data_IF_971415756053
#
_entry.id   IF_971415756053
#
_cell.length_a   1.000
_cell.length_b   1.000
_cell.length_c   1.000
_cell.angle_alpha   90.00
_cell.angle_beta   90.00
_cell.angle_gamma   90.00
#
_symmetry.space_group_name_H-M   'P 1'
#
loop_
_entity.id
_entity.type
_entity.pdbx_description
1 polymer ?
#
# COMPACT_ATOMS: atom_id res chain seq x y z
N UNK A 1 4.79 -57.74 -48.81
CA UNK A 1 4.28 -56.98 -49.15
C UNK A 1 3.99 -56.08 -48.53
N UNK A 2 3.70 -54.31 -48.97
CA UNK A 2 3.17 -53.62 -48.55
C UNK A 2 1.98 -53.28 -47.40
N UNK A 3 1.37 -52.46 -46.26
CA UNK A 3 2.13 -51.41 -46.16
C UNK A 3 1.53 -51.17 -44.42
N UNK A 4 1.89 -50.29 -43.61
CA UNK A 4 2.07 -49.47 -42.28
C UNK A 4 0.35 -49.33 -41.45
N UNK A 5 0.73 -49.87 -40.47
CA UNK A 5 -0.48 -48.73 -39.83
C UNK A 5 0.36 -48.45 -37.88
N UNK A 6 0.51 -47.01 -37.98
CA UNK A 6 1.34 -46.05 -36.66
C UNK A 6 0.19 -46.43 -35.50
N UNK A 7 0.86 -46.20 -34.24
CA UNK A 7 0.42 -45.72 -33.29
C UNK A 7 0.55 -46.04 -31.78
N UNK A 8 1.11 -45.60 -30.88
CA UNK A 8 1.72 -45.61 -29.45
C UNK A 8 0.47 -45.45 -28.62
N UNK A 9 0.46 -46.67 -27.10
CA UNK A 9 0.22 -46.44 -26.00
C UNK A 9 -0.90 -45.67 -25.55
N UNK A 10 -2.08 -46.20 -25.08
CA UNK A 10 -2.68 -45.94 -23.91
C UNK A 10 -3.61 -46.61 -23.00
N UNK A 11 -3.43 -47.11 -21.79
CA UNK A 11 -3.56 -47.68 -20.27
C UNK A 11 -5.15 -47.17 -20.81
N UNK A 12 -6.36 -48.01 -20.61
CA UNK A 12 -7.42 -48.40 -20.19
C UNK A 12 -7.64 -49.51 -19.49
N UNK A 13 -7.71 -49.45 -18.67
CA UNK A 13 -8.83 -50.75 -17.94
C UNK A 13 -9.52 -50.22 -16.74
N UNK A 14 -10.79 -49.66 -17.18
CA UNK A 14 -12.41 -49.96 -16.54
C UNK A 14 -12.33 -50.34 -15.31
N UNK A 15 -12.54 -49.09 -14.76
CA UNK A 15 -14.39 -49.08 -14.19
C UNK A 15 -15.07 -50.23 -13.02
N UNK A 16 -15.58 -50.45 -12.20
CA UNK A 16 -16.19 -50.48 -11.39
C UNK A 16 -16.84 -49.84 -10.39
N UNK A 17 -17.74 -49.04 -10.87
CA UNK A 17 -18.73 -48.99 -10.94
C UNK A 17 -19.36 -49.97 -9.81
N UNK A 18 -20.11 -49.58 -8.56
CA UNK A 18 -21.59 -49.94 -8.29
C UNK A 18 -21.40 -49.49 -6.54
N UNK A 19 -22.03 -48.30 -6.34
CA UNK A 19 -22.63 -48.23 -4.73
C UNK A 19 -23.77 -49.22 -4.28
N UNK A 20 -23.31 -50.28 -3.70
CA UNK A 20 -23.98 -50.90 -2.34
C UNK A 20 -23.67 -51.05 -1.28
N UNK A 21 -24.31 -50.86 -0.36
CA UNK A 21 -24.72 -51.78 0.92
C UNK A 21 -23.58 -51.45 2.06
N UNK A 22 -24.53 -51.65 3.61
CA UNK A 22 -23.94 -51.14 4.73
C UNK A 22 -23.23 -52.70 5.33
N UNK A 23 -22.55 -51.34 6.34
CA UNK A 23 -21.81 -52.09 7.77
C UNK A 23 -20.82 -53.25 8.25
N UNK A 24 -20.14 -52.17 8.86
CA UNK A 24 -18.73 -53.05 9.63
C UNK A 24 -17.82 -53.21 9.16
N UNK A 25 -16.42 -52.92 8.96
CA UNK A 25 -15.29 -53.11 9.12
C UNK A 25 -14.39 -52.44 10.32
N UNK A 26 -13.30 -52.91 11.45
CA UNK A 26 -12.40 -51.78 11.64
C UNK A 26 -11.31 -51.96 11.01
N UNK A 27 -10.74 -50.39 11.32
CA UNK A 27 -9.51 -50.18 11.26
C UNK A 27 -8.66 -50.62 9.10
N UNK A 28 -8.73 -49.45 8.42
CA UNK A 28 -7.57 -49.95 7.20
C UNK A 28 -7.90 -48.46 6.20
N UNK A 29 -7.17 -47.76 6.47
CA UNK A 29 -6.80 -46.82 4.96
C UNK A 29 -7.99 -45.99 4.38
N UNK A 30 -8.44 -44.97 4.92
CA UNK A 30 -9.08 -44.13 4.43
C UNK A 30 -8.82 -43.26 3.39
N UNK A 31 -9.44 -42.84 2.50
CA UNK A 31 -9.25 -42.26 1.44
C UNK A 31 -9.35 -40.92 1.55
N UNK A 32 -7.67 -40.74 1.01
CA UNK A 32 -7.32 -39.05 1.45
C UNK A 32 -7.76 -38.33 0.74
N UNK A 33 -8.29 -37.43 1.49
CA UNK A 33 -8.47 -36.07 1.60
C UNK A 33 -8.03 -35.11 0.54
N UNK A 34 -8.48 -34.72 -0.31
CA UNK A 34 -7.27 -33.86 -1.11
C UNK A 34 -6.71 -32.86 -0.24
N UNK A 35 -5.35 -33.54 0.39
CA UNK A 35 -4.42 -32.80 0.79
C UNK A 35 -3.84 -31.62 0.53
N UNK A 36 -4.36 -30.58 1.01
CA UNK A 36 -3.68 -29.13 0.62
C UNK A 36 -2.95 -28.52 1.55
N UNK A 37 -1.47 -29.34 1.90
CA UNK A 37 -0.42 -28.94 2.39
C UNK A 37 0.74 -27.31 1.54
N UNK A 38 1.15 -26.58 2.49
CA UNK A 38 1.56 -25.73 2.01
C UNK A 38 2.44 -25.63 0.93
N UNK A 39 2.85 -27.06 0.34
CA UNK A 39 4.31 -27.10 -0.83
C UNK A 39 2.90 -27.41 -2.16
N UNK A 40 1.74 -27.73 -1.86
CA UNK A 40 0.74 -28.01 -3.02
C UNK A 40 0.19 -26.57 -3.38
N UNK A 41 0.20 -25.55 -2.70
CA UNK A 41 -0.42 -24.61 -2.66
C UNK A 41 -0.94 -23.56 -4.41
N UNK A 42 0.48 -23.61 -4.97
CA UNK A 42 1.02 -22.91 -6.15
C UNK A 42 0.31 -23.83 -7.64
N UNK A 43 -0.59 -24.99 -7.08
CA UNK A 43 -1.09 -25.93 -8.43
C UNK A 43 -2.54 -25.30 -8.76
N UNK A 44 -2.77 -25.81 -9.87
CA UNK A 44 -3.79 -25.32 -10.83
C UNK A 44 -4.88 -26.09 -10.34
N UNK A 45 -6.16 -25.19 -10.27
CA UNK A 45 -7.39 -26.24 -10.25
C UNK A 45 -7.89 -27.22 -11.35
N UNK A 46 -8.50 -27.68 -11.13
CA UNK A 46 -9.66 -28.64 -12.44
C UNK A 46 -10.63 -27.19 -12.12
N UNK A 47 -11.07 -27.69 -14.18
CA UNK A 47 -12.14 -26.88 -14.09
C UNK A 47 -13.58 -26.97 -13.63
N UNK A 48 -14.23 -27.95 -13.40
CA UNK A 48 -14.80 -27.84 -12.01
C UNK A 48 -14.83 -27.31 -10.84
N UNK A 49 -13.12 -27.28 -10.45
CA UNK A 49 -13.21 -26.51 -9.11
C UNK A 49 -12.64 -25.18 -9.52
N UNK A 50 -12.97 -24.48 -10.56
CA UNK A 50 -12.60 -22.93 -10.70
C UNK A 50 -14.52 -22.41 -10.22
N UNK A 51 -13.97 -21.27 -9.28
CA UNK A 51 -15.19 -20.91 -8.44
C UNK A 51 -15.17 -19.01 -9.17
N UNK A 52 -15.91 -18.64 -9.99
CA UNK A 52 -16.39 -17.43 -10.33
C UNK A 52 -16.61 -16.37 -9.30
N UNK A 53 -16.72 -14.85 -9.89
CA UNK A 53 -17.13 -14.09 -8.75
C UNK A 53 -18.30 -13.28 -9.20
N UNK A 54 -19.00 -13.20 -8.49
CA UNK A 54 -20.29 -12.32 -9.47
C UNK A 54 -21.20 -11.23 -8.16
N UNK A 55 -21.06 -10.31 -8.33
CA UNK A 55 -21.60 -8.89 -7.76
C UNK A 55 -23.19 -8.79 -8.40
N UNK A 56 -23.64 -9.68 -8.92
CA UNK A 56 -24.81 -9.86 -9.54
C UNK A 56 -25.84 -9.78 -8.36
N UNK A 57 -26.94 -8.64 -8.16
CA UNK A 57 -28.10 -7.82 -7.84
C UNK A 57 -28.06 -8.40 -6.27
N UNK A 58 -28.17 -7.74 -5.56
CA UNK A 58 -28.40 -7.51 -3.85
C UNK A 58 -28.50 -8.42 -3.01
N UNK A 59 -27.24 -9.54 -3.17
CA UNK A 59 -27.04 -10.43 -1.97
C UNK A 59 -26.81 -9.50 -0.53
N UNK A 60 -27.60 -9.74 0.75
CA UNK A 60 -27.39 -9.40 1.85
C UNK A 60 -26.23 -10.35 2.79
N UNK A 61 -25.30 -11.60 1.96
CA UNK A 61 -24.90 -12.27 2.26
C UNK A 61 -23.43 -12.73 1.39
N UNK A 62 -22.62 -13.40 1.54
CA UNK A 62 -21.81 -14.30 1.19
C UNK A 62 -22.23 -15.77 0.97
N UNK A 63 -22.37 -15.61 -0.21
CA UNK A 63 -23.03 -17.37 -1.08
C UNK A 63 -23.01 -17.66 -2.25
N UNK A 64 -23.00 -18.89 -2.40
CA UNK A 64 -23.03 -19.24 -3.81
C UNK A 64 -24.37 -18.98 -4.39
N UNK A 65 -24.25 -18.67 -5.84
CA UNK A 65 -25.44 -19.01 -6.75
C UNK A 65 -26.09 -20.07 -6.55
N UNK A 66 -27.29 -20.58 -7.19
CA UNK A 66 -27.92 -21.69 -7.04
C UNK A 66 -27.58 -22.76 -7.42
N UNK A 67 -27.03 -22.66 -8.84
CA UNK A 67 -26.04 -23.60 -9.93
C UNK A 67 -24.42 -24.15 -8.73
N UNK A 68 -23.95 -23.21 -7.87
CA UNK A 68 -22.72 -23.19 -6.89
C UNK A 68 -21.73 -23.17 -7.69
N UNK A 69 -21.53 -22.62 -8.80
CA UNK A 69 -20.59 -21.88 -9.53
C UNK A 69 -19.95 -20.63 -9.38
N UNK A 70 -20.48 -19.74 -8.71
CA UNK A 70 -20.37 -18.63 -8.57
C UNK A 70 -20.49 -18.40 -7.20
N UNK A 71 -19.28 -17.52 -6.73
CA UNK A 71 -19.08 -16.39 -5.44
C UNK A 71 -20.74 -15.77 -5.40
N UNK A 72 -21.04 -14.84 -4.65
CA UNK A 72 -21.86 -13.98 -4.13
C UNK A 72 -21.18 -13.47 -3.11
N UNK A 73 -21.16 -11.96 -3.60
CA UNK A 73 -21.02 -11.10 -1.98
C UNK A 73 -21.84 -10.06 -2.22
N UNK A 74 -22.10 -9.03 -0.83
CA UNK A 74 -22.66 -8.16 -0.77
C UNK A 74 -22.25 -7.10 -1.29
N UNK A 75 -23.39 -6.06 -1.82
CA UNK A 75 -23.01 -5.04 -2.75
C UNK A 75 -22.36 -3.49 -1.93
N UNK A 76 -23.22 -3.63 -0.35
CA UNK A 76 -23.27 -2.90 0.46
C UNK A 76 -23.68 -3.33 1.67
N UNK A 77 -22.30 -3.36 2.50
CA UNK A 77 -22.64 -3.85 3.97
C UNK A 77 -21.36 -2.70 4.61
N UNK A 78 -22.46 -2.07 5.52
CA UNK A 78 -22.14 -1.27 6.66
C UNK A 78 -21.22 -1.41 8.26
N UNK A 79 -22.33 -2.36 8.84
CA UNK A 79 -22.13 -2.88 10.04
C UNK A 79 -21.34 -4.08 10.53
N UNK A 80 -21.38 -4.98 9.30
CA UNK A 80 -20.76 -6.56 9.78
C UNK A 80 -18.51 -6.75 9.89
N UNK A 81 -18.43 -5.27 8.67
CA UNK A 81 -17.36 -4.84 8.18
C UNK A 81 -16.84 -4.10 9.39
N UNK A 82 -17.54 -3.06 10.27
CA UNK A 82 -16.61 -2.46 11.32
C UNK A 82 -16.22 -3.56 12.81
N UNK A 83 -16.83 -4.76 12.36
CA UNK A 83 -16.31 -6.21 13.33
C UNK A 83 -14.57 -6.52 12.58
N UNK A 84 -13.97 -6.06 11.48
CA UNK A 84 -13.19 -6.20 10.94
C UNK A 84 -12.13 -4.97 10.72
N UNK A 85 -12.77 -3.71 11.56
CA UNK A 85 -12.20 -2.16 11.69
C UNK A 85 -12.04 -1.94 10.15
N UNK A 86 -13.31 -1.86 9.12
CA UNK A 86 -13.11 -1.00 8.20
C UNK A 86 -13.59 0.06 8.92
N UNK A 87 -13.30 1.56 8.22
CA UNK A 87 -13.67 2.86 8.20
C UNK A 87 -15.23 3.25 7.33
N UNK A 88 -15.58 4.37 7.67
CA UNK A 88 -16.96 4.67 6.81
C UNK A 88 -16.03 4.97 5.19
N UNK A 89 -15.51 5.71 5.20
CA UNK A 89 -14.31 5.66 3.82
C UNK A 89 -13.95 4.79 3.23
N UNK A 90 -13.46 3.72 4.07
CA UNK A 90 -13.12 2.74 3.12
C UNK A 90 -14.52 2.12 2.60
N UNK A 91 -15.57 2.03 3.62
CA UNK A 91 -16.84 1.29 2.93
C UNK A 91 -17.05 1.99 1.78
N UNK A 92 -17.54 3.40 1.78
CA UNK A 92 -18.17 4.07 0.90
C UNK A 92 -17.35 3.45 -0.39
N UNK A 93 -15.79 3.75 -0.45
CA UNK A 93 -15.27 3.23 -1.73
C UNK A 93 -15.28 2.22 -2.09
N UNK A 94 -15.68 1.01 -1.45
CA UNK A 94 -15.95 -0.73 -1.46
C UNK A 94 -17.53 -0.80 -1.87
N UNK A 95 -18.03 0.27 -2.19
CA UNK A 95 -19.57 0.30 -2.71
C UNK A 95 -19.72 1.09 -3.49
N UNK A 96 -18.77 1.15 -4.07
CA UNK A 96 -18.85 2.31 -5.43
C UNK A 96 -18.41 1.48 -6.62
N UNK A 97 -19.43 1.11 -7.58
CA UNK A 97 -19.12 0.37 -8.39
C UNK A 97 -17.96 0.64 -9.83
N UNK A 98 -17.57 1.75 -9.88
CA UNK A 98 -16.72 1.95 -10.44
C UNK A 98 -15.09 2.01 -10.02
N UNK A 99 -15.29 1.82 -8.54
CA UNK A 99 -13.73 1.64 -7.75
C UNK A 99 -12.87 -0.07 -8.03
N UNK A 100 -11.96 -0.51 -9.01
CA UNK A 100 -12.02 -1.92 -9.14
C UNK A 100 -11.84 -2.98 -8.41
N UNK A 101 -11.79 -3.91 -7.91
CA UNK A 101 -12.17 -4.92 -7.09
C UNK A 101 -12.66 -5.27 -5.61
N UNK A 102 -13.72 -4.98 -5.15
CA UNK A 102 -14.00 -4.27 -3.27
C UNK A 102 -13.48 -5.79 -2.99
N UNK A 103 -13.79 -7.40 -3.38
CA UNK A 103 -13.16 -8.69 -2.68
C UNK A 103 -12.31 -8.48 -1.91
N UNK A 104 -11.17 -7.88 -2.76
CA UNK A 104 -9.62 -8.12 -2.83
C UNK A 104 -9.51 -7.50 -1.53
N UNK A 105 -9.47 -5.89 -1.71
CA UNK A 105 -9.67 -5.37 -0.51
C UNK A 105 -10.11 -5.72 1.11
N UNK A 106 -11.04 -6.41 1.02
CA UNK A 106 -12.22 -7.52 2.14
C UNK A 106 -11.35 -8.10 2.39
N UNK A 107 -10.64 -9.21 1.14
CA UNK A 107 -9.68 -10.39 1.67
C UNK A 107 -8.70 -10.03 2.44
N UNK A 108 -7.80 -8.82 2.11
CA UNK A 108 -6.78 -8.37 2.36
C UNK A 108 -6.38 -7.73 4.19
N UNK A 109 -7.67 -6.82 4.42
CA UNK A 109 -7.96 -6.85 5.82
C UNK A 109 -8.24 -8.06 6.58
N UNK A 110 -8.81 -9.05 6.43
CA UNK A 110 -9.46 -10.31 7.55
C UNK A 110 -8.25 -11.13 6.62
N UNK A 111 -7.14 -11.49 5.73
CA UNK A 111 -6.23 -12.21 6.08
C UNK A 111 -4.49 -11.62 5.98
N UNK A 112 -4.07 -12.68 6.70
CA UNK A 112 -2.38 -12.48 7.09
C UNK A 112 -2.00 -13.04 5.69
N UNK A 113 -1.83 -12.42 4.95
CA UNK A 113 -1.66 -12.72 3.44
C UNK A 113 0.58 -12.27 3.27
N UNK A 114 0.81 -11.84 4.37
CA UNK A 114 2.36 -11.10 4.21
C UNK A 114 3.43 -12.04 4.53
N UNK A 115 3.31 -13.66 4.42
CA UNK A 115 3.92 -14.35 4.24
C UNK A 115 4.23 -15.06 2.66
N UNK A 116 3.48 -14.72 2.05
CA UNK A 116 3.05 -15.54 0.34
C UNK A 116 3.01 -14.58 -0.19
N UNK A 117 1.82 -14.96 -1.32
CA UNK A 117 1.14 -14.10 -2.67
C UNK A 117 0.31 -13.23 -2.30
N UNK A 118 0.23 -11.72 -2.48
CA UNK A 118 -1.14 -11.11 -2.43
C UNK A 118 -2.60 -11.70 -2.70
N UNK A 119 -3.65 -11.84 -2.22
CA UNK A 119 -4.43 -12.55 -2.84
C UNK A 119 -4.81 -12.10 -3.97
N UNK A 120 -4.89 -10.96 -4.31
CA UNK A 120 -5.34 -10.08 -5.82
C UNK A 120 -4.51 -11.08 -6.84
N UNK A 121 -2.71 -10.91 -6.57
CA UNK A 121 -1.92 -11.63 -6.99
C UNK A 121 -1.91 -13.12 -7.60
N UNK A 122 -2.42 -13.70 -6.81
CA UNK A 122 -3.15 -15.23 -6.62
C UNK A 122 -3.91 -15.66 -7.19
N UNK A 123 -5.05 -14.38 -7.63
CA UNK A 123 -5.95 -14.48 -8.50
C UNK A 123 -5.60 -14.11 -10.26
N UNK A 124 -4.73 -12.71 -10.33
CA UNK A 124 -4.27 -12.56 -11.58
C UNK A 124 -3.32 -13.40 -12.42
N UNK A 125 -2.76 -14.74 -11.25
CA UNK A 125 -1.90 -15.95 -12.13
C UNK A 125 -3.69 -16.91 -12.24
N UNK A 126 -4.70 -16.52 -11.66
CA UNK A 126 -6.02 -17.60 -11.82
C UNK A 126 -6.14 -17.52 -13.15
N UNK A 127 -6.34 -16.38 -14.20
CA UNK A 127 -6.92 -15.83 -15.76
C UNK A 127 -6.34 -16.87 -16.61
N UNK A 128 -5.45 -17.80 -15.98
CA UNK A 128 -4.72 -18.73 -17.07
C UNK A 128 -4.85 -20.19 -16.85
N UNK A 129 -5.23 -20.13 -15.44
CA UNK A 129 -5.27 -22.05 -14.98
C UNK A 129 -6.12 -22.29 -13.80
N UNK A 130 -6.92 -21.51 -12.70
CA UNK A 130 -7.33 -21.61 -11.60
C UNK A 130 -6.37 -21.57 -10.53
N UNK A 131 -6.07 -21.27 -9.61
CA UNK A 131 -5.14 -21.34 -8.59
C UNK A 131 -5.70 -21.59 -7.28
N UNK A 132 -4.67 -23.07 -7.07
CA UNK A 132 -5.23 -23.81 -5.23
C UNK A 132 -4.76 -22.70 -4.31
N UNK A 133 -4.36 -21.95 -4.07
CA UNK A 133 -3.73 -20.83 -3.09
C UNK A 133 -4.86 -19.90 -2.68
N UNK A 134 -5.76 -19.78 -3.91
CA UNK A 134 -6.87 -19.05 -4.14
C UNK A 134 -8.18 -19.05 -3.39
N UNK A 135 -8.34 -20.73 -3.87
CA UNK A 135 -9.67 -21.26 -3.15
C UNK A 135 -8.82 -21.59 -1.57
N UNK A 136 -7.95 -21.70 -0.80
CA UNK A 136 -7.36 -21.77 0.17
C UNK A 136 -7.71 -19.94 1.24
N UNK A 137 -7.27 -19.38 0.37
CA UNK A 137 -7.60 -17.54 0.37
C UNK A 137 -9.25 -17.48 0.56
N UNK A 138 -10.14 -17.85 -0.29
CA UNK A 138 -11.31 -18.06 0.04
C UNK A 138 -11.94 -18.35 0.87
N UNK A 139 -11.42 -19.87 1.07
CA UNK A 139 -12.14 -20.99 2.75
C UNK A 139 -12.06 -20.35 3.75
N UNK A 140 -10.72 -18.75 4.28
CA UNK A 140 -10.36 -18.86 5.34
C UNK A 140 -10.94 -17.68 5.11
N UNK A 141 -11.56 -16.88 4.59
CA UNK A 141 -11.78 -15.56 4.76
C UNK A 141 -13.28 -15.36 4.72
N UNK A 142 -14.04 -16.72 4.17
CA UNK A 142 -15.38 -17.31 4.71
C UNK A 142 -14.92 -17.71 6.09
N UNK A 143 -14.40 -18.64 6.07
CA UNK A 143 -14.51 -19.24 7.80
C UNK A 143 -14.20 -17.73 9.00
N UNK A 144 -13.18 -16.87 8.93
CA UNK A 144 -13.51 -15.87 9.66
C UNK A 144 -14.09 -14.88 9.70
N UNK A 145 -15.64 -14.70 8.68
CA UNK A 145 -16.53 -13.98 8.69
C UNK A 145 -17.69 -15.23 9.02
N UNK A 146 -17.74 -16.37 9.00
CA UNK A 146 -18.51 -18.05 9.68
C UNK A 146 -18.35 -17.33 11.43
N UNK A 147 -16.92 -16.90 11.44
CA UNK A 147 -16.52 -16.83 12.93
C UNK A 147 -17.12 -15.71 13.88
N UNK A 148 -17.15 -14.40 13.19
CA UNK A 148 -17.04 -12.90 13.54
C UNK A 148 -18.43 -12.57 13.26
N UNK A 149 -19.10 -12.93 12.08
CA UNK A 149 -20.37 -12.29 11.40
C UNK A 149 -21.55 -13.14 11.11
N UNK A 150 -21.53 -14.48 11.63
CA UNK A 150 -22.39 -15.59 11.19
C UNK A 150 -23.91 -15.48 9.96
N UNK A 151 -24.05 -14.44 10.43
CA UNK A 151 -25.06 -13.94 9.47
C UNK A 151 -25.08 -13.31 8.62
N UNK A 152 -23.90 -13.18 7.97
CA UNK A 152 -23.27 -13.02 6.68
C UNK A 152 -22.90 -13.82 5.70
N UNK A 153 -22.65 -14.92 6.25
CA UNK A 153 -22.81 -16.48 5.53
C UNK A 153 -23.79 -17.20 5.20
N UNK A 154 -24.15 -17.49 3.76
CA UNK A 154 -24.68 -18.91 3.84
C UNK A 154 -23.69 -19.65 2.95
N UNK A 155 -23.56 -20.88 3.07
CA UNK A 155 -23.05 -21.83 2.27
C UNK A 155 -23.91 -23.07 1.86
N UNK A 156 -25.05 -23.14 1.95
CA UNK A 156 -26.39 -23.80 1.40
C UNK A 156 -25.77 -24.37 -0.39
N UNK A 157 -25.99 -23.42 -0.55
CA UNK A 157 -25.80 -23.94 -2.34
C UNK A 157 -23.73 -23.80 -2.66
N UNK A 158 -22.91 -24.17 -1.58
CA UNK A 158 -21.77 -23.99 -1.48
C UNK A 158 -21.20 -25.57 -1.97
N UNK A 159 -20.59 -26.06 -3.11
CA UNK A 159 -20.36 -27.06 -3.51
C UNK A 159 -19.50 -28.01 -2.52
N UNK A 160 -19.83 -29.35 -2.56
CA UNK A 160 -19.89 -30.40 -1.48
C UNK A 160 -18.58 -30.27 -1.24
N UNK A 161 -17.51 -30.37 -2.44
CA UNK A 161 -15.87 -30.19 -2.06
C UNK A 161 -15.63 -28.94 -1.80
N UNK A 162 -16.17 -28.04 -1.90
CA UNK A 162 -15.64 -26.96 -0.51
C UNK A 162 -16.13 -26.73 0.44
N UNK A 163 -16.77 -27.19 0.74
CA UNK A 163 -17.28 -27.36 2.23
C UNK A 163 -16.40 -27.86 2.80
N UNK A 164 -15.66 -29.08 2.12
CA UNK A 164 -15.21 -30.23 3.01
C UNK A 164 -13.49 -28.93 2.72
N UNK A 165 -13.01 -28.29 2.39
CA UNK A 165 -12.22 -27.04 1.82
C UNK A 165 -12.65 -26.30 2.84
N UNK A 166 -13.50 -25.85 3.84
CA UNK A 166 -14.15 -24.74 4.43
C UNK A 166 -13.83 -25.79 5.95
N UNK A 167 -14.48 -26.67 6.03
CA UNK A 167 -14.53 -27.81 7.41
C UNK A 167 -12.52 -28.04 7.76
N UNK A 168 -12.06 -28.66 6.45
CA UNK A 168 -10.54 -29.04 6.59
C UNK A 168 -9.73 -27.59 6.88
N UNK A 169 -10.26 -26.33 6.19
CA UNK A 169 -9.57 -24.89 7.28
C UNK A 169 -9.32 -24.65 8.55
N UNK A 170 -10.29 -25.34 9.27
CA UNK A 170 -10.73 -25.04 10.62
C UNK A 170 -9.84 -25.87 11.31
N UNK A 171 -9.33 -26.62 10.72
CA UNK A 171 -8.57 -27.86 11.73
C UNK A 171 -7.53 -27.64 11.35
N UNK A 172 -6.80 -26.67 10.63
CA UNK A 172 -5.03 -26.98 10.11
C UNK A 172 -4.77 -25.20 10.45
N UNK A 173 -3.42 -25.16 10.29
CA UNK A 173 -2.63 -23.20 10.12
C UNK A 173 -3.38 -22.83 8.94
N UNK A 174 -3.75 -21.56 9.07
CA UNK A 174 -4.42 -20.89 7.90
C UNK A 174 -3.97 -19.49 7.67
N UNK A 175 -4.72 -18.62 6.84
CA UNK A 175 -4.70 -17.29 6.22
C UNK A 175 -5.49 -16.34 7.59
N UNK A 176 -6.32 -16.50 7.75
CA UNK A 176 -7.50 -15.97 8.90
C UNK A 176 -6.49 -14.97 10.05
N UNK A 177 -6.80 -14.05 9.93
CA UNK A 177 -6.82 -12.71 10.91
C UNK A 177 -7.33 -13.78 12.20
N UNK A 178 -6.39 -13.66 13.13
CA UNK A 178 -6.87 -14.33 14.64
C UNK A 178 -7.91 -13.09 15.32
N UNK A 179 -8.88 -13.08 16.71
CA UNK A 179 -8.98 -12.26 17.55
C UNK A 179 -7.45 -11.31 17.82
N UNK A 180 -6.07 -12.05 18.02
CA UNK A 180 -5.33 -11.28 18.10
C UNK A 180 -4.80 -10.41 17.30
N UNK A 181 -4.62 -10.42 15.94
CA UNK A 181 -4.54 -9.52 14.69
C UNK A 181 -5.32 -8.64 14.34
N UNK A 182 -6.46 -8.71 14.90
CA UNK A 182 -7.59 -7.90 14.67
C UNK A 182 -7.37 -6.56 16.39
N UNK A 183 -7.31 -6.90 17.34
CA UNK A 183 -6.93 -6.25 18.31
C UNK A 183 -5.56 -5.34 18.37
N UNK A 184 -4.55 -6.16 17.33
CA UNK A 184 -3.62 -5.17 16.99
C UNK A 184 -3.78 -4.62 16.02
N UNK A 185 -4.75 -4.80 15.02
CA UNK A 185 -4.80 -3.65 14.27
C UNK A 185 -5.40 -2.02 14.34
N UNK A 186 -6.13 -2.14 15.72
CA UNK A 186 -6.94 -1.34 16.37
C UNK A 186 -5.95 -0.08 16.54
N UNK A 187 -4.96 -0.74 16.68
CA UNK A 187 -3.47 0.16 17.57
C UNK A 187 -3.22 0.93 16.53
N UNK A 188 -2.90 2.48 17.06
CA UNK A 188 -2.61 3.60 16.16
C UNK A 188 -1.83 4.23 16.80
N UNK A 189 -0.99 5.43 15.78
CA UNK A 189 -0.58 6.47 16.52
C UNK A 189 -0.25 7.65 16.14
N UNK A 190 -0.66 8.40 16.74
CA UNK A 190 -0.63 10.09 16.31
C UNK A 190 0.62 10.95 16.75
N UNK A 191 0.46 11.94 16.10
CA UNK A 191 1.27 13.08 16.26
C UNK A 191 0.71 14.47 16.11
N UNK A 192 1.20 15.49 16.98
CA UNK A 192 0.93 16.37 16.56
C UNK A 192 1.81 17.62 16.72
N UNK A 193 2.36 18.89 15.92
CA UNK A 193 3.20 19.50 16.40
C UNK A 193 2.75 20.94 17.70
N UNK A 194 3.84 21.11 18.37
CA UNK A 194 3.19 22.35 19.22
C UNK A 194 4.73 23.16 18.51
N UNK A 195 4.77 24.47 20.00
CA UNK A 195 5.85 25.37 19.75
C UNK A 195 6.78 24.40 20.35
N UNK A 196 8.29 24.10 19.83
CA UNK A 196 9.25 23.51 20.21
C UNK A 196 8.97 22.35 20.64
N UNK A 197 8.25 21.71 20.67
CA UNK A 197 7.66 20.85 20.81
C UNK A 197 6.69 19.94 19.84
N UNK A 198 6.80 18.69 20.26
CA UNK A 198 5.97 17.28 19.45
C UNK A 198 5.11 16.38 20.52
N UNK A 199 3.98 16.01 20.30
CA UNK A 199 3.23 14.92 21.21
C UNK A 199 2.93 14.04 20.23
N UNK A 200 3.69 12.66 20.28
CA UNK A 200 3.05 11.68 20.12
C UNK A 200 1.90 10.94 21.15
N UNK A 201 1.24 10.29 20.75
CA UNK A 201 -0.08 9.59 21.14
C UNK A 201 -0.41 8.69 20.54
N UNK A 202 -0.72 7.30 21.35
CA UNK A 202 -0.99 6.19 20.63
C UNK A 202 -2.62 5.74 21.24
N UNK A 203 -3.12 4.89 20.44
CA UNK A 203 -4.52 3.75 21.35
C UNK A 203 -3.64 2.61 21.97
N UNK A 204 -4.48 1.92 22.94
CA UNK A 204 -4.35 1.24 23.41
C UNK A 204 -4.98 -0.08 23.24
N UNK A 205 -4.23 -1.38 23.46
CA UNK A 205 -5.46 -2.37 24.14
C UNK A 205 -4.43 -3.47 25.33
N UNK A 206 -5.30 -4.71 25.12
CA UNK A 206 -5.24 -5.60 26.22
C UNK A 206 -3.69 -6.39 25.58
N UNK A 207 -3.31 -6.18 24.06
CA UNK A 207 -1.55 -6.64 23.98
C UNK A 207 -0.83 -5.93 23.79
N UNK A 208 -0.79 -4.61 24.21
CA UNK A 208 -0.20 -3.30 23.73
C UNK A 208 0.50 -3.05 25.32
N UNK A 209 1.90 -3.28 25.56
CA UNK A 209 2.47 -3.61 26.54
C UNK A 209 4.21 -2.47 27.06
N UNK A 210 4.46 -2.44 25.63
CA UNK A 210 5.41 -1.02 25.84
C UNK A 210 5.29 0.04 24.39
N UNK A 211 5.97 1.07 24.37
CA UNK A 211 5.91 1.79 23.09
C UNK A 211 7.29 2.27 23.07
N UNK A 212 8.25 1.92 22.00
CA UNK A 212 9.36 2.13 21.76
C UNK A 212 9.16 3.42 20.18
N UNK A 213 9.94 4.48 21.01
CA UNK A 213 9.61 5.90 19.78
C UNK A 213 11.11 6.10 19.59
N UNK A 214 11.67 6.01 18.52
CA UNK A 214 12.73 6.35 18.03
C UNK A 214 12.66 7.50 16.97
N UNK A 215 13.44 8.65 16.93
CA UNK A 215 13.36 10.33 16.75
C UNK A 215 14.14 10.56 16.20
N UNK A 216 14.34 11.60 14.35
CA UNK A 216 15.35 11.44 13.94
C UNK A 216 15.42 13.51 13.63
N UNK A 217 16.07 14.15 13.58
CA UNK A 217 16.23 15.46 12.47
C UNK A 217 16.82 15.17 11.58
N UNK A 218 17.01 14.59 11.17
CA UNK A 218 17.93 14.13 9.41
C UNK A 218 17.73 12.36 9.71
N UNK A 219 18.04 11.83 8.15
CA UNK A 219 17.86 10.32 8.11
C UNK A 219 18.33 9.39 8.67
N UNK A 220 19.54 9.96 9.16
CA UNK A 220 20.58 9.04 9.57
C UNK A 220 21.60 9.34 10.87
N UNK A 221 21.23 10.49 11.41
CA UNK A 221 22.22 10.98 12.05
C UNK A 221 21.93 11.19 13.62
N UNK A 222 20.97 11.06 14.04
CA UNK A 222 20.74 11.52 15.74
C UNK A 222 19.68 10.53 15.98
N UNK A 223 20.09 9.42 16.50
CA UNK A 223 18.55 8.39 16.89
C UNK A 223 18.89 8.48 18.63
N UNK A 224 17.87 9.23 18.89
CA UNK A 224 17.29 8.93 20.32
C UNK A 224 16.04 8.04 20.63
N UNK A 225 16.17 7.11 21.24
CA UNK A 225 15.08 6.39 21.68
C UNK A 225 14.78 6.08 23.01
N UNK A 226 13.50 6.10 23.23
CA UNK A 226 12.73 5.99 24.32
C UNK A 226 12.04 5.18 24.29
N UNK A 227 11.80 3.65 25.21
CA UNK A 227 10.66 2.98 25.50
C UNK A 227 9.63 3.50 27.04
N UNK A 228 8.58 3.12 26.66
CA UNK A 228 7.39 3.93 27.54
C UNK A 228 6.55 2.09 28.13
N UNK A 229 6.61 2.38 28.98
CA UNK A 229 6.12 0.74 29.70
C UNK A 229 5.19 1.64 30.63
N UNK A 230 5.05 2.68 31.41
CA UNK A 230 3.97 3.07 32.28
C UNK A 230 2.96 3.11 32.29
N UNK A 231 2.54 2.41 31.01
CA UNK A 231 0.68 2.42 30.68
C UNK A 231 0.60 4.09 30.13
N UNK A 232 0.99 5.09 30.26
CA UNK A 232 0.67 6.10 29.70
C UNK A 232 0.23 6.08 27.85
N UNK A 233 -0.39 6.91 27.12
CA UNK A 233 -1.06 6.81 25.83
C UNK A 233 -0.01 8.32 25.52
N UNK A 234 0.64 8.33 25.67
CA UNK A 234 1.49 9.77 25.15
C UNK A 234 2.85 10.10 25.75
N UNK A 235 3.45 10.77 24.76
CA UNK A 235 5.05 11.24 25.29
C UNK A 235 4.79 12.42 24.36
N UNK A 236 5.94 13.79 25.07
CA UNK A 236 6.02 15.10 24.92
C UNK A 236 7.79 15.09 24.58
N UNK A 237 7.96 15.12 22.93
CA UNK A 237 8.79 15.82 22.79
C UNK A 237 9.17 16.81 23.33
N UNK A 238 10.30 17.81 23.72
CA UNK A 238 10.24 19.40 24.15
C UNK A 238 11.97 19.78 23.60
N UNK A 239 12.30 21.37 23.43
CA UNK A 239 13.20 21.63 22.90
C UNK A 239 13.42 21.81 21.81
N UNK A 240 12.59 21.10 21.12
CA UNK A 240 12.69 20.98 19.76
C UNK A 240 12.75 22.39 18.97
N UNK A 241 13.39 22.35 17.85
CA UNK A 241 13.31 23.85 16.37
C UNK A 241 12.51 23.92 15.75
N UNK A 242 11.34 25.06 15.99
CA UNK A 242 10.79 25.37 15.09
C UNK A 242 11.20 25.31 13.49
N UNK A 243 10.41 25.20 12.82
CA UNK A 243 10.37 25.47 11.14
C UNK A 243 11.79 23.92 10.81
N UNK A 244 11.99 22.99 12.15
CA UNK A 244 12.72 21.87 11.21
C UNK A 244 11.77 20.58 11.74
N UNK A 245 11.75 19.65 10.38
CA UNK A 245 10.88 18.48 10.53
C UNK A 245 11.92 17.57 11.25
N UNK A 246 11.08 16.43 12.12
CA UNK A 246 11.39 15.52 12.46
C UNK A 246 10.46 14.40 12.37
N UNK A 247 11.47 13.39 12.03
CA UNK A 247 10.56 11.51 11.63
C UNK A 247 10.32 11.10 13.42
N UNK A 248 9.68 10.56 13.39
CA UNK A 248 9.48 9.37 14.44
C UNK A 248 8.85 8.03 14.09
N UNK A 249 9.66 6.82 14.37
CA UNK A 249 9.62 5.54 14.89
C UNK A 249 8.57 5.17 15.46
N UNK A 250 7.53 4.64 15.95
CA UNK A 250 6.40 4.58 16.81
C UNK A 250 6.25 2.82 16.65
N UNK A 251 7.15 2.20 17.73
CA UNK A 251 6.79 0.83 17.37
C UNK A 251 6.14 -0.02 18.57
N UNK A 252 5.15 -0.60 18.72
CA UNK A 252 3.94 -1.02 19.85
C UNK A 252 5.15 -2.82 20.29
N UNK A 253 5.05 -3.00 21.01
CA UNK A 253 5.28 -3.90 21.60
C UNK A 253 4.42 -4.49 22.54
N UNK A 254 4.25 -5.91 22.63
CA UNK A 254 3.60 -6.65 23.46
C UNK A 254 4.13 -7.39 24.46
N UNK A 255 3.97 -8.07 25.50
CA UNK A 255 4.34 -8.88 26.64
C UNK A 255 5.29 -9.63 26.50
N UNK A 256 6.02 -10.03 25.20
CA UNK A 256 7.23 -11.03 24.96
C UNK A 256 8.43 -9.60 24.75
N UNK A 257 7.93 -8.36 24.22
CA UNK A 257 9.08 -7.88 24.13
C UNK A 257 9.33 -7.76 22.76
N UNK A 258 8.26 -8.34 21.87
CA UNK A 258 8.22 -8.40 20.28
C UNK A 258 7.28 -7.07 19.63
N UNK A 259 7.88 -6.55 19.09
CA UNK A 259 7.10 -5.75 18.25
C UNK A 259 6.21 -5.95 16.84
N UNK A 260 4.96 -5.65 17.58
CA UNK A 260 3.84 -6.31 17.18
C UNK A 260 2.95 -5.17 16.02
N UNK A 261 3.35 -3.95 16.05
CA UNK A 261 3.16 -2.65 15.24
C UNK A 261 4.01 -1.87 14.93
N UNK A 262 4.50 -1.10 13.74
CA UNK A 262 5.17 0.13 13.53
C UNK A 262 4.51 0.94 12.75
N UNK A 263 5.03 2.12 12.94
CA UNK A 263 4.36 3.11 12.66
C UNK A 263 5.73 4.28 12.22
N UNK A 264 5.53 4.94 10.90
CA UNK A 264 6.63 6.12 10.76
C UNK A 264 5.24 7.69 10.66
N UNK A 265 5.90 8.36 11.41
CA UNK A 265 5.48 9.54 11.48
C UNK A 265 5.70 10.91 11.58
N UNK A 266 5.89 11.84 10.68
CA UNK A 266 6.81 13.12 10.66
C UNK A 266 6.00 13.98 10.83
N UNK A 267 6.85 15.22 11.65
CA UNK A 267 5.83 16.20 11.49
C UNK A 267 6.81 17.82 11.85
N UNK A 268 6.82 18.97 11.84
CA UNK A 268 7.83 20.46 12.03
C UNK A 268 6.77 21.30 13.01
N UNK A 269 7.87 21.13 13.90
CA UNK A 269 7.05 22.16 15.02
C UNK A 269 6.92 23.32 14.64
N UNK A 270 6.61 24.37 15.30
CA UNK A 270 5.67 25.90 14.96
C UNK A 270 5.40 26.92 15.76
N UNK A 271 5.65 27.76 15.77
CA UNK A 271 5.60 28.80 17.05
C UNK A 271 3.85 28.81 17.65
N UNK A 272 3.25 28.84 16.18
CA UNK A 272 1.67 28.51 16.61
C UNK A 272 1.18 30.41 15.59
N UNK A 273 1.82 31.04 15.68
CA UNK A 273 2.05 32.48 14.95
C UNK A 273 2.35 32.27 13.35
N UNK A 274 0.90 32.49 12.70
CA UNK A 274 0.87 31.69 10.95
C UNK A 274 1.74 33.02 10.42
N UNK A 275 2.36 34.05 10.95
CA UNK A 275 2.29 35.10 10.55
C UNK A 275 4.27 35.09 10.02
N UNK A 276 4.60 34.19 11.09
CA UNK A 276 6.25 33.43 11.12
C UNK A 276 6.61 32.18 10.70
N UNK A 277 5.22 31.52 10.55
CA UNK A 277 5.72 30.40 10.74
C UNK A 277 5.19 29.66 8.85
N UNK A 278 4.26 30.39 7.89
CA UNK A 278 4.33 30.27 6.75
C UNK A 278 4.58 31.28 6.04
N UNK A 279 4.44 30.99 4.38
CA UNK A 279 4.92 32.33 3.70
C UNK A 279 3.36 32.84 3.16
N UNK A 280 3.34 34.30 2.84
CA UNK A 280 2.23 34.71 2.88
C UNK A 280 1.39 35.05 1.52
N UNK A 281 2.52 34.49 0.15
CA UNK A 281 2.38 34.65 -0.85
C UNK A 281 3.69 34.14 -1.91
N UNK A 282 3.47 34.03 -3.39
CA UNK A 282 4.65 34.03 -3.87
C UNK A 282 6.08 34.68 -3.72
N UNK A 283 5.65 35.82 -3.83
CA UNK A 283 6.61 36.45 -3.24
C UNK A 283 7.84 36.27 -2.21
N UNK A 284 7.30 35.29 -1.29
CA UNK A 284 8.05 35.08 -0.48
C UNK A 284 8.68 33.51 -1.01
N UNK A 285 8.86 33.03 -1.78
CA UNK A 285 9.66 32.43 -2.88
C UNK A 285 10.49 32.40 -2.91
N UNK A 286 11.58 32.96 -1.79
CA UNK A 286 12.93 33.08 -2.09
C UNK A 286 14.12 32.06 -1.06
N UNK A 287 15.65 31.97 -1.42
CA UNK A 287 16.09 31.16 -0.30
C UNK A 287 16.10 31.77 1.23
N UNK A 288 16.19 32.94 1.35
CA UNK A 288 16.10 33.81 2.27
C UNK A 288 14.38 33.00 3.42
N UNK A 289 13.64 32.70 3.08
CA UNK A 289 12.39 32.38 3.61
C UNK A 289 12.72 30.20 2.97
N UNK A 290 13.45 29.95 3.12
CA UNK A 290 13.08 28.29 2.54
C UNK A 290 12.80 27.69 3.53
N UNK A 291 12.47 28.01 5.04
CA UNK A 291 12.21 27.15 6.40
C UNK A 291 11.05 27.72 6.62
N UNK A 292 9.82 28.58 5.70
CA UNK A 292 9.05 28.70 6.04
C UNK A 292 8.07 27.67 5.40
N UNK A 293 6.90 27.56 6.14
CA UNK A 293 5.60 26.06 5.56
C UNK A 293 5.31 26.70 4.51
N UNK A 294 4.59 26.51 4.20
CA UNK A 294 3.74 26.33 2.84
C UNK A 294 2.01 26.12 3.45
N UNK A 295 1.12 26.92 2.78
CA UNK A 295 0.01 26.95 2.96
C UNK A 295 -0.84 25.85 1.92
N UNK A 296 -1.40 25.79 2.38
CA UNK A 296 -2.66 24.28 1.39
C UNK A 296 -2.79 24.72 -0.36
N UNK A 297 -2.68 26.30 -0.38
CA UNK A 297 -2.70 26.85 -1.65
C UNK A 297 -1.43 26.08 -2.53
N UNK A 298 -0.31 25.77 -1.98
CA UNK A 298 1.14 25.84 -2.49
C UNK A 298 1.05 24.12 -2.61
N UNK A 299 0.23 23.24 -2.59
CA UNK A 299 0.26 21.76 -2.52
C UNK A 299 0.54 21.36 -4.00
N UNK A 300 1.88 20.69 -3.91
CA UNK A 300 1.92 19.44 -4.79
C UNK A 300 2.52 18.30 -4.58
N UNK A 301 0.92 17.11 -4.92
CA UNK A 301 1.73 16.40 -4.65
C UNK A 301 2.93 15.53 -5.57
N UNK A 302 3.76 14.53 -5.47
CA UNK A 302 4.62 13.72 -6.01
C UNK A 302 4.76 12.31 -6.83
N UNK A 303 3.35 11.85 -6.13
CA UNK A 303 3.24 10.60 -5.62
C UNK A 303 2.00 9.63 -6.90
N UNK A 304 1.70 10.48 -7.98
CA UNK A 304 0.96 9.91 -9.10
C UNK A 304 2.11 9.03 -10.25
N UNK A 305 2.44 8.15 -9.73
CA UNK A 305 3.55 7.28 -10.37
C UNK A 305 2.53 6.41 -11.84
N UNK A 306 2.53 7.65 -12.65
CA UNK A 306 1.88 7.03 -13.96
C UNK A 306 2.42 5.62 -14.42
N UNK A 307 2.50 4.72 -14.86
CA UNK A 307 3.69 3.58 -15.60
C UNK A 307 3.63 3.76 -16.87
N UNK A 308 3.24 5.29 -17.75
CA UNK A 308 3.50 5.31 -19.08
C UNK A 308 3.19 6.53 -19.27
N UNK A 309 4.43 7.52 -18.75
CA UNK A 309 4.31 8.78 -19.55
C UNK A 309 6.01 9.24 -19.49
N UNK A 310 6.00 9.97 -20.51
CA UNK A 310 7.08 10.04 -21.50
C UNK A 310 7.66 11.63 -20.97
N UNK A 311 7.38 12.13 -20.01
CA UNK A 311 7.27 13.83 -19.85
C UNK A 311 6.68 13.82 -18.20
N UNK A 312 7.85 15.28 -17.36
CA UNK A 312 6.79 15.93 -16.31
C UNK A 312 5.94 16.58 -16.88
N UNK A 313 4.64 16.22 -16.06
CA UNK A 313 3.35 17.29 -16.48
C UNK A 313 2.77 17.00 -15.14
N UNK A 314 1.74 18.36 -15.11
CA UNK A 314 0.30 18.58 -14.50
C UNK A 314 -0.79 17.93 -14.31
N UNK A 315 -1.32 17.11 -13.37
CA UNK A 315 -2.46 16.72 -13.49
C UNK A 315 -3.74 18.12 -13.46
N UNK A 316 -4.83 18.00 -13.68
CA UNK A 316 -5.84 18.91 -14.02
C UNK A 316 -6.16 19.14 -12.86
N UNK A 317 -5.87 18.79 -11.65
CA UNK A 317 -6.57 19.54 -10.25
C UNK A 317 -4.82 19.92 -9.60
N UNK A 318 -3.56 20.46 -10.32
CA UNK A 318 -2.11 20.75 -10.27
C UNK A 318 -1.10 20.26 -9.38
N UNK A 319 -1.69 18.59 -9.17
CA UNK A 319 -0.60 17.70 -8.77
C UNK A 319 0.23 17.49 -9.83
N UNK A 320 1.32 17.52 -9.44
CA UNK A 320 2.64 17.01 -10.44
C UNK A 320 2.73 15.96 -10.04
N UNK A 321 2.54 15.38 -11.70
CA UNK A 321 2.94 14.07 -12.08
C UNK A 321 4.13 13.49 -12.08
N UNK A 322 5.01 13.09 -11.30
CA UNK A 322 6.39 12.73 -11.78
C UNK A 322 6.23 10.58 -12.88
N UNK A 323 6.93 10.71 -13.63
CA UNK A 323 6.60 9.40 -13.95
C UNK A 323 8.34 8.61 -13.96
N UNK A 324 8.76 6.94 -13.53
CA UNK A 324 9.48 6.41 -14.02
C UNK A 324 8.68 5.61 -15.16
N UNK A 325 9.55 5.19 -15.83
CA UNK A 325 10.68 4.57 -15.88
C UNK A 325 11.14 3.98 -17.57
N UNK A 326 12.87 3.87 -17.02
CA UNK A 326 13.80 3.73 -18.48
C UNK A 326 13.91 4.87 -19.63
N UNK A 327 14.86 5.40 -19.06
CA UNK A 327 15.46 5.69 -20.27
C UNK A 327 14.59 6.94 -21.18
N UNK A 328 14.36 7.81 -20.95
CA UNK A 328 14.14 8.65 -21.83
C UNK A 328 15.19 9.17 -22.88
N UNK A 329 15.15 8.52 -24.05
CA UNK A 329 16.81 8.75 -25.02
C UNK A 329 17.60 9.98 -24.98
N UNK A 330 16.83 10.46 -24.27
CA UNK A 330 17.33 12.57 -24.79
C UNK A 330 17.69 12.41 -22.87
N UNK A 331 17.94 11.53 -21.75
CA UNK A 331 18.93 11.88 -20.50
C UNK A 331 20.30 11.83 -20.99
N UNK A 332 20.79 11.10 -22.19
CA UNK A 332 21.97 11.15 -22.17
C UNK A 332 22.95 12.63 -22.14
N UNK A 333 22.27 13.79 -21.95
CA UNK A 333 22.61 14.99 -22.06
C UNK A 333 23.01 15.27 -21.09
N UNK A 334 22.67 14.65 -19.52
CA UNK A 334 23.37 14.92 -18.45
C UNK A 334 24.14 13.73 -17.95
N UNK A 335 24.90 13.09 -18.72
CA UNK A 335 25.85 11.53 -18.39
C UNK A 335 25.31 11.20 -17.14
N UNK A 336 24.24 10.40 -16.85
CA UNK A 336 24.11 9.46 -15.88
C UNK A 336 24.81 7.93 -16.15
N UNK A 337 25.04 7.82 -14.99
CA UNK A 337 25.57 6.33 -14.84
C UNK A 337 25.25 5.14 -14.64
N UNK A 338 25.16 4.15 -14.69
CA UNK A 338 23.55 2.87 -15.19
C UNK A 338 23.77 2.78 -13.58
N UNK A 339 24.36 3.02 -12.62
CA UNK A 339 24.35 2.79 -10.91
C UNK A 339 23.46 4.21 -10.31
N UNK A 340 23.82 5.43 -10.78
CA UNK A 340 22.84 6.70 -10.57
C UNK A 340 21.34 5.98 -11.22
N UNK A 341 21.21 5.26 -12.44
CA UNK A 341 19.91 5.18 -12.89
C UNK A 341 19.05 3.86 -12.08
N UNK A 342 19.56 3.14 -11.12
CA UNK A 342 19.28 1.77 -10.47
C UNK A 342 18.54 1.91 -9.27
N UNK A 343 18.76 3.32 -8.73
CA UNK A 343 18.05 3.85 -7.12
C UNK A 343 16.94 3.62 -7.54
N UNK A 344 16.37 3.49 -6.22
CA UNK A 344 14.72 3.57 -5.71
C UNK A 344 13.97 5.06 -6.24
N UNK A 345 14.63 6.08 -5.96
CA UNK A 345 14.19 7.36 -6.37
C UNK A 345 14.74 8.61 -7.42
N UNK A 346 14.44 7.64 -8.65
CA UNK A 346 15.13 8.53 -9.64
C UNK A 346 15.15 10.13 -9.95
N UNK A 347 14.38 10.11 -9.22
CA UNK A 347 13.59 11.91 -9.57
C UNK A 347 15.00 12.43 -8.35
N UNK A 348 14.74 12.43 -7.49
CA UNK A 348 15.43 13.14 -6.20
C UNK A 348 17.30 12.87 -6.75
N UNK A 349 17.99 11.86 -7.02
CA UNK A 349 19.04 11.46 -7.92
C UNK A 349 18.85 12.62 -9.21
N UNK A 350 17.90 12.54 -10.13
CA UNK A 350 17.94 13.95 -11.21
C UNK A 350 18.01 15.24 -10.81
N UNK A 351 17.50 15.12 -9.70
CA UNK A 351 17.91 17.04 -9.24
C UNK A 351 18.99 16.81 -8.66
N UNK A 352 19.73 16.27 -7.93
CA UNK A 352 20.80 16.00 -7.56
C UNK A 352 22.12 16.34 -8.44
N UNK A 353 21.86 15.60 -9.58
CA UNK A 353 22.63 15.97 -10.90
C UNK A 353 22.84 17.24 -11.31
N UNK A 354 22.17 18.03 -11.15
CA UNK A 354 22.00 19.55 -11.66
C UNK A 354 21.82 20.31 -10.66
N UNK A 355 21.22 20.35 -9.71
CA UNK A 355 21.63 21.57 -8.75
C UNK A 355 22.53 20.81 -7.55
N UNK A 356 22.82 22.33 -7.02
CA UNK A 356 23.68 22.12 -5.56
C UNK A 356 22.33 21.77 -4.85
N UNK A 357 22.23 20.82 -4.39
CA UNK A 357 21.36 20.51 -2.90
C UNK A 357 21.87 20.41 -2.18
N UNK A 358 21.89 21.12 -1.16
CA UNK A 358 22.46 20.83 0.71
C UNK A 358 22.30 19.45 0.94
N UNK A 359 22.86 19.05 1.71
CA UNK A 359 23.26 17.63 1.99
C UNK A 359 22.07 16.92 3.68
N UNK A 360 21.31 17.89 3.20
CA UNK A 360 19.49 17.75 4.06
C UNK A 360 18.73 17.93 3.92
N UNK A 361 17.90 16.77 3.67
CA UNK A 361 16.83 16.13 3.19
C UNK A 361 16.69 15.73 2.02
N UNK A 362 16.64 14.00 1.62
CA UNK A 362 16.39 14.06 0.89
C UNK A 362 14.74 14.01 0.18
N UNK A 363 14.38 13.83 -1.07
CA UNK A 363 12.74 13.86 -1.76
C UNK A 363 11.66 13.60 -0.91
N UNK A 364 11.84 12.98 0.62
CA UNK A 364 10.90 12.64 1.38
C UNK A 364 10.37 13.77 2.19
N UNK A 365 11.05 14.65 2.68
CA UNK A 365 10.60 15.81 3.77
C UNK A 365 9.80 16.88 2.22
N UNK A 366 10.25 16.64 1.31
CA UNK A 366 9.29 17.44 -0.15
C UNK A 366 8.48 16.21 -0.43
N UNK A 367 7.41 15.39 -0.02
CA UNK A 367 6.92 14.66 -0.20
C UNK A 367 5.62 14.25 0.12
N UNK A 368 6.14 15.70 1.64
CA UNK A 368 4.46 15.65 2.39
C UNK A 368 3.82 16.74 2.42
N UNK A 369 3.47 16.74 1.49
CA UNK A 369 1.66 17.50 0.67
C UNK A 369 1.38 18.42 2.27
N UNK A 370 1.16 19.33 2.10
CA UNK A 370 0.18 20.42 2.89
C UNK A 370 1.45 21.41 4.33
N UNK A 371 0.62 21.20 5.34
CA UNK A 371 1.31 22.40 6.36
C UNK A 371 3.19 22.04 6.64
N UNK A 372 3.11 20.71 5.92
CA UNK A 372 4.49 20.22 6.45
C UNK A 372 5.78 20.22 5.05
N UNK A 373 4.77 20.58 3.70
CA UNK A 373 6.40 21.49 3.27
C UNK A 373 7.15 22.76 3.46
N UNK A 374 8.17 22.83 2.43
CA UNK A 374 8.73 23.45 2.60
C UNK A 374 9.17 24.36 1.44
N UNK A 375 9.36 25.66 1.56
CA UNK A 375 9.86 26.47 0.41
C UNK A 375 10.97 26.15 -0.61
N UNK A 376 12.15 25.12 0.10
CA UNK A 376 13.28 24.99 -0.34
C UNK A 376 12.86 23.92 -1.83
N UNK A 377 12.10 22.79 -1.47
CA UNK A 377 11.44 22.04 -2.32
C UNK A 377 11.02 22.66 -3.35
N UNK A 378 10.12 23.73 -3.44
CA UNK A 378 9.56 24.28 -4.91
C UNK A 378 10.58 24.75 -5.28
N UNK A 379 11.64 25.53 -4.55
CA UNK A 379 12.39 26.12 -4.90
C UNK A 379 13.69 25.15 -5.89
N UNK A 380 13.96 23.85 -5.53
CA UNK A 380 14.24 23.06 -6.22
C UNK A 380 13.68 22.41 -7.60
N UNK A 381 12.43 21.79 -7.43
CA UNK A 381 11.41 22.00 -7.87
C UNK A 381 11.56 22.84 -9.41
N UNK A 382 11.14 24.59 -9.05
CA UNK A 382 11.87 24.93 -10.17
C UNK A 382 13.01 25.46 -11.36
N UNK A 383 13.98 25.57 -10.39
CA UNK A 383 14.90 25.25 -10.81
C UNK A 383 15.12 23.66 -11.92
N UNK A 384 15.02 22.91 -11.34
CA UNK A 384 15.31 21.50 -11.78
C UNK A 384 14.23 21.73 -13.28
N UNK A 385 13.25 22.55 -13.24
CA UNK A 385 12.51 22.02 -14.57
C UNK A 385 12.55 22.93 -15.31
N UNK A 386 12.91 24.52 -14.99
CA UNK A 386 13.65 25.14 -15.68
C UNK A 386 14.72 24.80 -16.74
N UNK A 387 15.91 23.70 -16.17
CA UNK A 387 17.00 23.32 -16.67
C UNK A 387 16.58 22.59 -17.71
N UNK A 388 15.60 21.37 -17.22
CA UNK A 388 14.95 20.29 -17.85
C UNK A 388 14.11 20.59 -19.06
N UNK A 389 13.37 21.47 -19.23
CA UNK A 389 12.41 22.47 -20.18
C UNK A 389 13.87 22.74 -21.67
N UNK A 390 14.91 23.81 -20.81
CA UNK A 390 15.78 24.45 -21.64
C UNK A 390 16.79 23.26 -22.18
N UNK A 391 17.31 21.90 -21.53
CA UNK A 391 18.19 20.75 -22.11
C UNK A 391 17.52 20.55 -23.28
N UNK A 392 15.74 19.55 -22.27
CA UNK A 392 15.10 18.76 -23.48
C UNK A 392 13.80 19.48 -23.34
N UNK A 393 13.26 20.25 -24.23
CA UNK A 393 12.35 20.65 -25.27
C UNK A 393 11.34 19.75 -25.30
N UNK A 394 9.80 19.58 -24.57
CA UNK A 394 8.87 18.82 -24.88
C UNK A 394 8.85 17.37 -24.01
N UNK A 395 9.65 17.60 -22.83
CA UNK A 395 9.90 16.73 -21.58
C UNK A 395 8.77 17.17 -20.94
N UNK A 396 9.16 18.74 -20.21
CA UNK A 396 8.44 19.43 -19.39
C UNK A 396 6.98 19.99 -19.66
N UNK A 397 6.05 19.15 -19.47
CA UNK A 397 4.87 19.75 -19.63
C UNK A 397 3.82 20.88 -18.65
N UNK A 398 3.74 22.37 -18.81
CA UNK A 398 3.10 22.96 -17.84
C UNK A 398 1.97 23.19 -18.53
N UNK A 399 1.42 22.89 -19.27
CA UNK A 399 -0.16 23.18 -19.62
C UNK A 399 -1.25 23.53 -18.42
N UNK A 400 -0.79 22.31 -17.68
CA UNK A 400 -2.02 22.29 -16.25
C UNK A 400 -1.48 22.73 -15.18
N UNK A 401 -0.10 23.24 -15.09
CA UNK A 401 0.81 24.08 -13.94
C UNK A 401 -0.24 25.54 -13.34
N UNK A 402 -0.02 24.89 -11.92
CA UNK A 402 -0.62 26.28 -11.29
C UNK A 402 0.11 27.86 -11.88
N UNK A 403 -0.94 28.28 -11.75
CA UNK A 403 -0.40 30.03 -12.56
C UNK A 403 0.30 30.23 -11.41
N UNK A 404 0.79 30.21 -10.14
CA UNK A 404 1.72 30.33 -9.09
C UNK A 404 3.07 29.60 -9.36
N UNK A 405 3.00 28.80 -9.60
CA UNK A 405 4.34 27.49 -9.57
C UNK A 405 4.76 28.08 -11.43
N UNK A 406 4.54 28.53 -12.41
CA UNK A 406 4.63 29.11 -13.15
C UNK A 406 5.45 30.55 -13.42
N UNK A 407 4.98 31.10 -12.65
CA UNK A 407 5.24 32.38 -12.16
C UNK A 407 6.81 31.99 -11.24
N UNK A 408 6.19 30.77 -10.33
CA UNK A 408 7.69 31.08 -9.40
C UNK A 408 9.06 30.59 -10.70
N UNK A 409 8.68 29.55 -11.52
CA UNK A 409 9.53 29.05 -12.65
C UNK A 409 10.11 30.52 -13.35
N UNK A 410 9.31 31.20 -13.79
CA UNK A 410 10.09 32.67 -14.21
C UNK A 410 11.01 33.61 -13.64
N UNK A 411 10.40 33.38 -12.37
CA UNK A 411 11.23 33.75 -11.15
C UNK A 411 13.16 33.23 -11.11
N UNK A 412 12.43 31.84 -11.04
CA UNK A 412 13.71 31.14 -10.87
C UNK A 412 14.47 31.08 -12.56
N UNK A 413 14.21 30.93 -13.65
CA UNK A 413 14.91 31.49 -14.87
C UNK A 413 16.14 32.06 -15.03
N UNK A 414 16.06 32.82 -14.37
CA UNK A 414 17.48 34.09 -14.15
C UNK A 414 17.54 34.49 -13.00
N UNK A 415 17.33 33.44 -12.26
CA UNK A 415 17.33 34.26 -10.48
C UNK A 415 19.18 33.76 -9.91
N UNK A 416 19.88 34.82 -9.61
CA UNK A 416 21.24 34.36 -9.12
C UNK A 416 20.90 33.74 -7.96
N UNK A 417 20.10 33.73 -7.39
CA UNK A 417 19.96 32.62 -6.27
C UNK A 417 19.35 31.36 -6.76
N UNK A 418 19.83 31.06 -7.99
CA UNK A 418 19.18 29.25 -8.49
C UNK A 418 20.52 28.97 -7.60
N UNK A 419 19.66 27.17 -7.62
CA UNK A 419 20.23 26.10 -7.24
C UNK A 419 21.32 25.37 -8.03
N UNK A 420 21.02 25.59 -9.35
CA UNK A 420 21.51 25.16 -10.32
C UNK A 420 23.07 24.77 -10.33
N UNK A 421 23.46 24.03 -10.73
CA UNK A 421 25.29 23.85 -10.55
C UNK A 421 25.98 24.81 -11.75
N UNK A 422 26.58 25.39 -11.66
CA UNK A 422 27.70 26.33 -12.73
C UNK A 422 27.55 25.70 -14.09
N UNK A 423 28.08 24.45 -14.08
CA UNK A 423 28.05 23.84 -15.67
C UNK A 423 26.72 23.59 -16.21
N UNK A 424 25.48 23.25 -15.64
CA UNK A 424 24.22 23.58 -16.22
C UNK A 424 23.28 24.65 -16.71
N UNK A 425 23.51 25.60 -15.75
CA UNK A 425 23.22 27.33 -16.00
C UNK A 425 23.78 27.38 -17.70
#
# INVERSE_FOLDING_TARGET
MKKYFFGLTVFIIIVSTLFTGCETLESGKGEKQPYFSEKNEQKFLKPDQKIRFTIEGLSEKIQFTKDGKRLMLPVSYQEAEQIFGFDEEEIEILNDTSTGNPLWYRMNKVLNANKKQWPLQAAKTNDWGGNVLYILYLADFINVYEDKAPSMVDMTNAPDWFKDVLAYRKTVPNYGKTEKDFSINTLNAKIKAGNKEVVVSWTTNKYLKGVIIEWYHDEYMNRKKITITDGSTKYVFKDLQNLKPYKFKVSFADNSGEVIKKYWLDTTPRSGDKNKDYIKGTSDFVNAKYELLLTEDYHISCYDWGSDVNKIAFSKDGKMILVPNKFLKAENIFDYTKEEMGYEDIFWTRMEKVLKTEDKQKSFFASIAGENGNVLWLLYCADFLNIYQKKLPGVVDLSNAPDWFKTLMEQRKNSPDSYVKDEYK
#
